data_IF_659399370848
#
_entry.id   IF_659399370848
#
_cell.length_a   1.000
_cell.length_b   1.000
_cell.length_c   1.000
_cell.angle_alpha   90.00
_cell.angle_beta   90.00
_cell.angle_gamma   90.00
#
_symmetry.space_group_name_H-M   'P 1'
#
loop_
_entity.id
_entity.type
_entity.pdbx_description
1 polymer ?
#
# COMPACT_ATOMS: atom_id res chain seq x y z
N UNK A 1 6.23 -67.08 -13.71
CA UNK A 1 7.08 -65.67 -14.31
C UNK A 1 5.65 -64.98 -14.68
N UNK A 2 4.52 -65.11 -15.08
CA UNK A 2 3.65 -64.33 -15.45
C UNK A 2 2.98 -63.56 -14.26
N UNK A 3 2.63 -64.16 -12.90
CA UNK A 3 2.64 -63.47 -11.76
C UNK A 3 2.62 -62.40 -11.49
N UNK A 4 4.20 -62.18 -11.46
CA UNK A 4 5.22 -60.71 -11.04
C UNK A 4 4.96 -59.88 -11.84
N UNK A 5 4.90 -60.55 -13.36
CA UNK A 5 4.56 -59.09 -14.10
C UNK A 5 3.24 -58.58 -14.42
N UNK A 6 2.01 -59.16 -13.57
CA UNK A 6 0.51 -58.81 -13.71
C UNK A 6 0.84 -58.14 -12.25
N UNK A 7 1.55 -58.19 -11.09
CA UNK A 7 2.17 -57.22 -9.85
C UNK A 7 2.70 -56.10 -10.22
N UNK A 8 4.14 -56.52 -10.87
CA UNK A 8 4.25 -55.15 -11.65
C UNK A 8 3.49 -53.94 -12.14
N UNK A 9 2.41 -53.89 -13.46
CA UNK A 9 1.22 -53.99 -13.87
C UNK A 9 1.14 -52.81 -12.81
N UNK A 10 0.35 -53.80 -11.91
CA UNK A 10 -1.10 -53.37 -10.79
C UNK A 10 -0.34 -52.05 -10.04
N UNK A 11 0.66 -52.35 -9.33
CA UNK A 11 1.55 -51.44 -8.78
C UNK A 11 1.63 -50.08 -9.49
N UNK A 12 2.43 -50.14 -10.73
CA UNK A 12 2.75 -48.99 -11.72
C UNK A 12 0.94 -48.18 -12.07
N UNK A 13 0.42 -48.69 -12.56
CA UNK A 13 -1.62 -48.28 -12.73
C UNK A 13 -1.70 -47.89 -11.26
N UNK A 14 -1.78 -48.58 -9.88
CA UNK A 14 -2.26 -47.56 -8.79
C UNK A 14 -1.34 -46.18 -8.41
N UNK A 15 -0.15 -46.52 -8.57
CA UNK A 15 0.88 -45.77 -7.91
C UNK A 15 0.49 -44.63 -9.02
N UNK A 16 -0.09 -44.50 -10.23
CA UNK A 16 0.01 -43.18 -11.45
C UNK A 16 -1.48 -42.80 -11.53
N UNK A 17 -2.69 -43.66 -10.88
CA UNK A 17 -3.71 -43.61 -10.44
C UNK A 17 -3.87 -41.96 -9.57
N UNK A 18 -3.10 -42.86 -8.32
CA UNK A 18 -2.87 -42.10 -6.91
C UNK A 18 -2.18 -40.62 -7.39
N UNK A 19 -1.15 -40.78 -8.30
CA UNK A 19 -0.60 -39.42 -8.72
C UNK A 19 -1.46 -38.44 -9.02
N UNK A 20 -2.24 -38.90 -10.51
CA UNK A 20 -3.65 -38.62 -11.18
C UNK A 20 -4.49 -37.90 -9.79
N UNK A 21 -5.11 -38.46 -9.22
CA UNK A 21 -6.03 -38.44 -8.13
C UNK A 21 -5.91 -37.03 -7.08
N UNK A 22 -4.45 -37.25 -6.60
CA UNK A 22 -3.57 -36.09 -6.29
C UNK A 22 -3.60 -34.81 -6.77
N UNK A 23 -3.16 -34.54 -8.11
CA UNK A 23 -3.24 -33.70 -8.80
C UNK A 23 -4.43 -32.91 -9.22
N UNK A 24 -5.60 -33.82 -9.18
CA UNK A 24 -7.12 -33.94 -9.25
C UNK A 24 -7.72 -32.52 -8.07
N UNK A 25 -7.21 -32.91 -6.78
CA UNK A 25 -7.16 -32.41 -5.51
C UNK A 25 -6.61 -31.27 -5.74
N UNK A 26 -5.57 -31.32 -5.66
CA UNK A 26 -4.86 -29.86 -6.02
C UNK A 26 -5.27 -28.74 -6.45
N UNK A 27 -6.00 -29.14 -8.12
CA UNK A 27 -6.85 -28.68 -8.69
C UNK A 27 -7.27 -27.78 -8.58
N UNK A 28 -8.31 -28.57 -7.41
CA UNK A 28 -10.13 -28.44 -7.22
C UNK A 28 -9.52 -27.06 -5.98
N UNK A 29 -8.79 -27.43 -4.90
CA UNK A 29 -8.14 -26.43 -3.72
C UNK A 29 -7.70 -25.36 -4.55
N UNK A 30 -6.72 -25.42 -5.46
CA UNK A 30 -6.30 -23.91 -5.92
C UNK A 30 -7.89 -23.21 -7.09
N UNK A 31 -8.50 -23.58 -7.53
CA UNK A 31 -9.98 -23.35 -7.97
C UNK A 31 -10.55 -22.64 -6.99
N UNK A 32 -10.60 -23.38 -5.87
CA UNK A 32 -11.67 -22.77 -4.64
C UNK A 32 -11.05 -21.82 -4.31
N UNK A 33 -9.93 -21.77 -3.64
CA UNK A 33 -9.53 -20.51 -3.26
C UNK A 33 -9.43 -19.20 -4.34
N UNK A 34 -9.18 -19.29 -5.67
CA UNK A 34 -8.87 -18.40 -6.67
C UNK A 34 -10.61 -17.77 -6.89
N UNK A 35 -11.59 -18.76 -6.51
CA UNK A 35 -13.36 -18.44 -6.45
C UNK A 35 -13.57 -17.32 -5.21
N UNK A 36 -13.07 -17.93 -4.42
CA UNK A 36 -13.07 -17.31 -3.00
C UNK A 36 -12.55 -16.15 -3.33
N UNK A 37 -10.94 -15.99 -3.32
CA UNK A 37 -10.59 -14.37 -3.47
C UNK A 37 -11.08 -13.57 -4.38
N UNK A 38 -11.43 -13.99 -5.71
CA UNK A 38 -12.17 -12.77 -6.43
C UNK A 38 -13.87 -12.39 -5.75
N UNK A 39 -14.66 -13.19 -4.91
CA UNK A 39 -15.58 -13.19 -4.80
C UNK A 39 -15.56 -12.06 -3.59
N UNK A 40 -14.75 -12.36 -2.62
CA UNK A 40 -14.49 -11.27 -1.86
C UNK A 40 -13.61 -9.92 -2.71
N UNK A 41 -13.33 -9.88 -3.63
CA UNK A 41 -12.37 -8.99 -4.11
C UNK A 41 -14.01 -7.87 -4.83
N UNK A 42 -14.99 -9.06 -5.33
CA UNK A 42 -16.58 -8.51 -6.08
C UNK A 42 -17.29 -8.04 -4.65
N UNK A 43 -17.17 -8.32 -3.40
CA UNK A 43 -17.63 -7.82 -2.62
C UNK A 43 -16.88 -6.36 -1.61
N UNK A 44 -15.47 -6.47 -1.91
CA UNK A 44 -15.09 -5.26 -1.91
C UNK A 44 -15.61 -4.25 -2.67
N UNK A 45 -15.44 -4.44 -3.79
CA UNK A 45 -16.17 -3.37 -5.17
C UNK A 45 -17.70 -3.31 -4.43
N UNK A 46 -18.34 -4.14 -4.28
CA UNK A 46 -19.96 -3.51 -3.78
C UNK A 46 -19.75 -2.57 -2.49
N UNK A 47 -19.19 -2.90 -1.42
CA UNK A 47 -19.02 -2.43 -0.45
C UNK A 47 -18.45 -0.57 -0.77
N UNK A 48 -17.61 -0.54 -1.49
CA UNK A 48 -17.13 0.68 -2.11
C UNK A 48 -18.49 1.78 -2.41
N UNK A 49 -18.77 0.71 -3.41
CA UNK A 49 -20.23 1.35 -4.50
C UNK A 49 -21.66 1.55 -2.98
N UNK A 50 -21.55 0.92 -2.28
CA UNK A 50 -22.38 1.26 -1.20
C UNK A 50 -22.25 2.64 -0.59
N UNK A 51 -20.70 2.62 -0.13
CA UNK A 51 -19.96 3.58 0.55
C UNK A 51 -20.04 5.05 -0.17
N UNK A 52 -20.07 4.94 -1.29
CA UNK A 52 -20.15 5.96 -2.21
C UNK A 52 -20.97 6.84 -2.34
N UNK A 53 -22.29 5.54 -2.88
CA UNK A 53 -23.74 6.03 -2.78
C UNK A 53 -24.37 6.98 -1.12
N UNK A 54 -23.56 6.07 -0.28
CA UNK A 54 -24.02 6.55 1.20
C UNK A 54 -23.51 7.73 1.17
N UNK A 55 -22.39 8.24 1.07
CA UNK A 55 -20.98 9.41 1.53
C UNK A 55 -22.08 10.50 0.30
N UNK A 56 -22.69 10.27 -0.87
CA UNK A 56 -23.19 11.10 -1.82
C UNK A 56 -24.64 11.56 -1.16
N UNK A 57 -25.19 10.72 -0.75
CA UNK A 57 -26.70 11.15 0.02
C UNK A 57 -26.39 11.71 1.31
N UNK A 58 -25.32 11.53 2.18
CA UNK A 58 -25.00 12.15 3.06
C UNK A 58 -24.88 13.45 2.91
N UNK A 59 -24.18 13.74 1.86
CA UNK A 59 -23.52 15.17 1.82
C UNK A 59 -24.55 16.15 0.83
N UNK A 60 -25.82 15.44 0.48
CA UNK A 60 -26.38 16.33 -0.55
C UNK A 60 -27.26 17.26 0.77
N UNK A 61 -27.13 18.66 -0.32
CA UNK A 61 -27.50 19.72 0.47
C UNK A 61 -27.01 20.28 2.03
N UNK A 62 -25.81 19.73 2.05
CA UNK A 62 -24.64 19.88 3.27
C UNK A 62 -23.98 20.99 2.67
N UNK A 63 -23.93 22.18 3.73
CA UNK A 63 -22.49 23.15 3.51
C UNK A 63 -21.19 22.80 3.83
N UNK A 64 -21.18 21.98 5.07
CA UNK A 64 -19.74 21.87 5.82
C UNK A 64 -19.76 20.11 6.07
N UNK A 65 -18.28 19.88 5.49
CA UNK A 65 -18.32 18.35 6.46
C UNK A 65 -17.60 18.17 7.12
N UNK A 66 -18.28 17.33 8.45
CA UNK A 66 -17.85 16.99 9.47
C UNK A 66 -18.24 15.62 9.99
N UNK A 67 -17.03 14.91 11.13
CA UNK A 67 -17.38 14.03 11.97
C UNK A 67 -18.27 13.37 12.65
N UNK A 68 -19.70 14.19 12.80
CA UNK A 68 -20.28 13.91 13.01
C UNK A 68 -21.51 13.48 12.71
N UNK A 69 -21.26 12.87 11.11
CA UNK A 69 -22.06 13.16 9.79
C UNK A 69 -22.09 11.49 9.81
N UNK A 70 -23.24 11.02 9.48
CA UNK A 70 -23.54 9.19 9.44
C UNK A 70 -22.59 8.76 8.29
N UNK A 71 -21.96 9.14 7.93
CA UNK A 71 -20.45 8.61 6.31
C UNK A 71 -19.88 8.19 7.72
N UNK A 72 -19.14 9.32 8.62
CA UNK A 72 -17.80 9.45 9.27
C UNK A 72 -17.81 8.08 10.85
N UNK A 73 -19.75 7.24 10.99
CA UNK A 73 -19.53 6.34 11.22
C UNK A 73 -19.08 4.77 11.55
N UNK A 74 -18.35 3.81 11.63
CA UNK A 74 -18.13 2.63 11.28
C UNK A 74 -19.72 1.88 10.85
N UNK A 75 -19.86 1.17 9.78
CA UNK A 75 -20.48 0.67 9.10
C UNK A 75 -20.06 -0.82 9.40
N UNK A 76 -20.73 -1.83 9.90
CA UNK A 76 -21.11 -3.19 9.52
C UNK A 76 -22.28 -3.95 8.62
N UNK A 77 -21.81 -4.49 7.72
CA UNK A 77 -23.19 -5.14 6.97
C UNK A 77 -22.55 -6.65 6.71
N UNK A 78 -24.38 -7.19 6.97
CA UNK A 78 -24.32 -8.35 6.49
C UNK A 78 -24.51 -8.60 4.71
N UNK A 79 -23.89 -9.52 4.22
CA UNK A 79 -24.45 -9.73 2.74
C UNK A 79 -24.32 -11.43 2.50
N UNK A 80 -25.78 -11.01 2.35
CA UNK A 80 -26.49 -12.70 2.23
C UNK A 80 -26.51 -13.45 3.48
N UNK A 81 -26.24 -15.34 3.83
CA UNK A 81 -25.83 -16.07 5.23
C UNK A 81 -24.72 -15.71 5.12
N UNK A 82 -23.87 -16.22 4.78
CA UNK A 82 -22.29 -16.26 5.25
C UNK A 82 -20.73 -15.60 5.00
N UNK A 83 -21.45 -13.85 4.94
CA UNK A 83 -20.78 -12.95 4.32
C UNK A 83 -20.80 -11.57 5.46
N UNK A 84 -19.94 -10.85 5.68
CA UNK A 84 -20.26 -9.94 6.61
C UNK A 84 -18.90 -8.86 6.22
N UNK A 85 -19.44 -7.51 5.63
CA UNK A 85 -18.63 -6.62 5.19
C UNK A 85 -18.38 -5.24 6.54
N UNK A 86 -17.38 -5.09 6.48
CA UNK A 86 -16.73 -4.27 7.38
C UNK A 86 -16.13 -2.64 6.89
N UNK A 87 -16.22 -1.37 7.14
CA UNK A 87 -16.16 -0.68 6.35
C UNK A 87 -15.88 0.80 7.48
N UNK A 88 -15.03 1.59 7.00
CA UNK A 88 -15.04 3.05 7.77
C UNK A 88 -14.64 4.38 6.73
N UNK A 89 -15.36 5.06 6.41
CA UNK A 89 -14.82 6.35 5.49
C UNK A 89 -14.20 7.21 6.73
N UNK A 90 -13.13 7.62 5.86
CA UNK A 90 -11.92 9.00 6.59
C UNK A 90 -11.78 10.26 5.57
N UNK A 91 -11.91 11.39 6.18
CA UNK A 91 -12.02 12.49 5.44
C UNK A 91 -10.51 12.55 5.27
N UNK A 92 -9.85 13.02 3.74
CA UNK A 92 -8.43 12.52 3.91
C UNK A 92 -7.84 14.30 3.48
N UNK A 93 -8.93 15.16 3.03
CA UNK A 93 -8.93 16.38 3.60
C UNK A 93 -8.40 17.14 5.08
N UNK A 94 -8.58 16.34 5.83
CA UNK A 94 -8.06 16.19 7.57
C UNK A 94 -6.76 15.78 7.89
N UNK A 95 -6.27 15.48 6.66
CA UNK A 95 -4.65 15.25 6.70
C UNK A 95 -4.03 16.12 6.20
N UNK A 96 -2.63 16.15 6.65
CA UNK A 96 -1.71 17.33 5.91
C UNK A 96 -0.96 16.54 4.31
N UNK A 97 -1.56 17.65 3.15
CA UNK A 97 -1.51 17.43 1.67
C UNK A 97 -0.11 17.37 1.63
N UNK A 98 0.72 16.37 1.55
CA UNK A 98 2.19 15.99 0.79
C UNK A 98 2.20 16.26 -0.33
N UNK A 99 1.55 16.26 -1.36
CA UNK A 99 1.83 16.95 -2.48
C UNK A 99 1.79 18.90 -2.37
N UNK A 100 1.44 19.39 -1.36
CA UNK A 100 1.89 20.98 -1.05
C UNK A 100 3.13 21.56 -0.74
N UNK A 101 3.79 20.17 -0.75
CA UNK A 101 5.20 20.57 -0.53
C UNK A 101 6.53 20.57 -1.47
N UNK A 102 5.47 20.25 -3.22
CA UNK A 102 5.91 20.40 -4.41
C UNK A 102 6.55 21.80 -4.59
N UNK A 103 7.72 21.79 -5.30
CA UNK A 103 8.57 23.46 -5.34
C UNK A 103 7.34 23.97 -6.25
N UNK A 104 7.11 23.75 -7.40
CA UNK A 104 5.73 24.41 -7.94
C UNK A 104 4.41 25.09 -7.12
N UNK A 105 4.17 24.51 -5.71
CA UNK A 105 2.53 24.92 -5.05
C UNK A 105 3.15 26.27 -5.01
N UNK A 106 2.07 26.94 -5.03
CA UNK A 106 2.00 28.18 -4.34
C UNK A 106 2.25 28.51 -3.08
N UNK A 107 1.99 27.84 -2.13
CA UNK A 107 2.40 27.71 -0.75
C UNK A 107 3.44 26.98 -0.12
N UNK A 108 4.32 26.78 -0.86
CA UNK A 108 5.57 25.51 -0.41
C UNK A 108 6.01 25.90 0.66
N UNK A 109 6.75 27.52 0.72
CA UNK A 109 7.28 27.64 2.01
C UNK A 109 6.30 27.69 3.38
N UNK A 110 5.48 27.96 3.37
CA UNK A 110 4.02 27.76 4.42
C UNK A 110 3.98 26.54 4.93
N UNK A 111 3.50 25.94 3.99
CA UNK A 111 3.78 24.22 4.31
C UNK A 111 4.95 23.17 4.59
N UNK A 112 5.94 23.80 3.67
CA UNK A 112 7.29 23.10 4.48
C UNK A 112 7.18 23.50 6.10
N UNK A 113 7.27 24.40 6.58
CA UNK A 113 6.70 25.03 7.89
C UNK A 113 6.54 23.87 8.76
N UNK A 114 4.96 24.02 8.64
CA UNK A 114 3.51 23.33 9.13
C UNK A 114 4.26 21.81 8.98
N UNK A 115 4.13 21.68 8.14
CA UNK A 115 5.32 20.37 7.94
C UNK A 115 6.36 19.86 8.99
N UNK A 116 7.15 20.25 9.27
CA UNK A 116 8.06 20.52 9.91
C UNK A 116 8.04 20.71 11.56
N UNK A 117 7.08 21.45 11.83
CA UNK A 117 5.96 21.03 13.30
C UNK A 117 5.55 20.10 13.54
N UNK A 118 4.72 19.53 12.26
CA UNK A 118 4.12 18.60 12.55
C UNK A 118 4.55 17.10 13.13
N UNK A 119 6.28 17.27 12.09
CA UNK A 119 6.85 15.95 12.72
C UNK A 119 8.18 16.02 13.74
N UNK A 120 7.87 17.41 14.18
CA UNK A 120 8.47 17.66 15.71
C UNK A 120 7.56 17.03 16.82
N UNK A 121 6.03 17.34 16.42
CA UNK A 121 5.33 17.09 17.08
C UNK A 121 5.06 15.17 17.49
N UNK A 122 4.99 15.07 16.76
CA UNK A 122 5.80 13.15 16.14
C UNK A 122 6.92 12.33 16.62
N UNK A 123 7.16 13.29 16.96
CA UNK A 123 8.75 12.81 17.05
C UNK A 123 9.85 12.18 16.39
N UNK A 124 9.37 12.92 14.76
CA UNK A 124 10.13 12.54 13.94
C UNK A 124 11.18 13.38 13.13
N UNK A 125 12.29 13.23 12.84
CA UNK A 125 13.39 13.98 12.39
C UNK A 125 12.70 15.62 11.77
N UNK A 126 12.80 16.57 12.03
CA UNK A 126 12.31 17.65 11.23
C UNK A 126 12.92 17.86 9.77
N UNK A 127 14.82 17.49 9.64
CA UNK A 127 14.91 17.03 8.19
C UNK A 127 14.25 16.03 7.34
N UNK A 128 13.35 15.56 7.22
CA UNK A 128 13.01 14.88 7.13
C UNK A 128 11.69 15.60 5.72
N UNK A 129 11.52 16.47 6.02
CA UNK A 129 10.85 17.51 4.91
C UNK A 129 11.30 18.06 3.87
N UNK A 130 12.67 17.79 3.49
CA UNK A 130 13.27 18.20 2.09
C UNK A 130 13.35 16.91 1.98
N UNK A 131 13.69 15.34 2.18
CA UNK A 131 13.79 14.17 1.48
C UNK A 131 11.80 13.60 1.02
N UNK A 132 10.78 14.52 1.57
CA UNK A 132 9.79 14.05 1.03
C UNK A 132 9.49 15.53 0.16
N UNK A 133 9.61 16.77 0.33
CA UNK A 133 9.67 17.69 -0.76
C UNK A 133 9.86 17.16 -2.35
N UNK A 134 11.38 16.68 -1.73
CA UNK A 134 11.93 15.86 -3.15
C UNK A 134 11.40 14.99 -3.64
N UNK A 135 10.82 14.29 -2.91
CA UNK A 135 10.46 12.55 -3.67
C UNK A 135 8.97 13.55 -3.98
N UNK A 136 8.18 14.46 -3.99
CA UNK A 136 7.09 14.70 -4.48
C UNK A 136 7.42 15.86 -5.91
N UNK A 137 8.62 16.11 -6.25
CA UNK A 137 9.28 16.75 -7.12
C UNK A 137 9.52 16.41 -8.48
N UNK A 138 8.25 16.59 -9.39
CA UNK A 138 8.08 15.42 -10.66
C UNK A 138 9.59 16.31 -11.66
N UNK A 139 10.10 17.34 -11.36
CA UNK A 139 11.55 17.95 -11.98
C UNK A 139 12.87 17.34 -11.33
N UNK A 140 13.62 16.19 -11.44
CA UNK A 140 14.84 16.27 -10.78
C UNK A 140 15.92 17.48 -10.57
N UNK A 141 15.21 18.24 -10.37
CA UNK A 141 16.26 19.34 -9.61
C UNK A 141 16.91 19.19 -8.54
N UNK A 142 18.49 19.56 -8.48
CA UNK A 142 19.39 19.48 -7.46
C UNK A 142 18.93 20.32 -6.44
N UNK A 143 17.96 20.29 -5.83
CA UNK A 143 17.28 21.27 -4.76
C UNK A 143 17.98 20.47 -3.36
N UNK A 144 18.84 20.90 -2.26
CA UNK A 144 19.24 20.85 -1.26
C UNK A 144 19.36 18.94 -1.04
N UNK A 145 19.42 17.61 -1.63
CA UNK A 145 19.45 16.70 -1.34
C UNK A 145 19.62 15.95 -2.05
N UNK A 146 20.07 16.81 -3.64
CA UNK A 146 20.40 16.37 -4.54
C UNK A 146 22.13 17.41 -5.43
N UNK A 147 22.41 18.54 -4.38
CA UNK A 147 23.53 19.27 -4.61
C UNK A 147 25.00 18.51 -4.08
N UNK A 148 26.19 18.81 -4.91
CA UNK A 148 27.33 17.70 -4.83
C UNK A 148 28.19 18.01 -3.41
N UNK A 149 27.72 19.14 -2.32
CA UNK A 149 28.25 19.18 -1.11
C UNK A 149 27.69 18.08 -0.17
N UNK A 150 28.50 17.17 -0.14
CA UNK A 150 28.52 16.58 1.02
C UNK A 150 28.24 15.01 0.30
N UNK A 151 28.61 14.44 -0.64
CA UNK A 151 28.86 13.05 -1.41
C UNK A 151 29.62 11.75 0.13
N UNK A 152 28.38 11.75 1.18
CA UNK A 152 28.56 10.57 1.39
C UNK A 152 27.94 9.33 0.72
N UNK A 153 29.01 8.97 0.35
CA UNK A 153 29.12 7.34 -0.35
C UNK A 153 28.05 6.40 0.60
N UNK A 154 26.97 6.58 0.90
CA UNK A 154 26.07 5.39 1.58
C UNK A 154 25.25 4.59 0.21
N UNK A 155 25.98 3.57 0.21
CA UNK A 155 25.99 2.52 -0.46
C UNK A 155 25.00 2.23 -0.41
N UNK A 156 23.63 2.69 -0.63
CA UNK A 156 22.37 2.02 -0.44
C UNK A 156 22.06 0.90 -1.69
N UNK A 157 22.47 -0.38 -1.88
CA UNK A 157 22.13 -1.23 -3.03
C UNK A 157 20.72 -0.88 -3.39
N UNK A 158 19.81 -0.32 -3.16
CA UNK A 158 18.67 -0.20 -3.93
C UNK A 158 18.44 1.83 -4.15
N UNK A 159 18.64 1.71 -5.34
CA UNK A 159 18.15 3.53 -5.60
C UNK A 159 16.59 3.36 -6.57
N UNK A 160 16.11 3.98 -4.96
CA UNK A 160 14.87 4.71 -5.15
C UNK A 160 14.55 5.46 -6.25
N UNK A 161 13.98 5.63 -7.29
CA UNK A 161 13.90 6.68 -8.15
C UNK A 161 12.41 7.55 -7.58
N UNK A 162 13.09 8.95 -7.41
CA UNK A 162 11.40 9.90 -7.32
C UNK A 162 10.77 9.87 -7.79
N UNK A 163 9.61 9.53 -7.39
CA UNK A 163 7.90 9.35 -8.47
C UNK A 163 7.40 10.26 -8.95
N UNK A 164 7.77 9.38 -10.64
CA UNK A 164 6.98 10.86 -11.71
C UNK A 164 5.74 11.89 -11.49
N UNK A 165 5.60 11.52 -11.09
CA UNK A 165 3.77 12.16 -10.76
C UNK A 165 4.03 12.74 -9.12
N UNK A 166 3.08 13.39 -8.95
CA UNK A 166 1.86 13.80 -7.52
C UNK A 166 1.79 12.53 -6.88
N UNK A 167 2.05 11.93 -5.30
CA UNK A 167 1.58 11.12 -5.39
C UNK A 167 -0.13 10.57 -5.56
N UNK A 168 -0.13 9.12 -5.51
CA UNK A 168 -1.05 8.63 -5.90
C UNK A 168 -1.72 7.81 -4.52
N UNK A 169 -0.56 7.73 -3.72
CA UNK A 169 -1.02 7.36 -2.52
C UNK A 169 0.07 7.35 -1.03
N UNK A 170 -0.12 7.62 -0.14
CA UNK A 170 0.38 7.74 0.83
C UNK A 170 1.32 6.97 1.56
N UNK A 171 1.04 5.61 1.48
CA UNK A 171 1.97 4.39 1.84
C UNK A 171 3.50 4.61 0.66
N UNK A 172 3.21 5.47 -0.08
CA UNK A 172 4.60 5.48 -1.34
C UNK A 172 5.51 6.35 -0.26
N UNK A 173 5.20 7.03 0.90
CA UNK A 173 5.89 7.93 1.47
C UNK A 173 6.82 6.95 2.40
N UNK A 174 6.39 5.34 2.76
CA UNK A 174 6.70 4.75 3.90
C UNK A 174 7.99 4.39 3.38
N UNK A 175 8.53 4.31 1.87
CA UNK A 175 9.71 4.06 1.77
C UNK A 175 11.29 5.05 1.65
N UNK A 176 10.39 6.33 2.48
CA UNK A 176 11.31 7.24 2.72
C UNK A 176 12.19 6.96 4.43
N UNK A 177 10.89 6.49 5.28
CA UNK A 177 11.53 6.29 6.70
C UNK A 177 12.52 5.50 6.85
N UNK A 178 12.11 4.21 6.50
CA UNK A 178 12.14 2.65 6.30
C UNK A 178 14.08 3.13 6.36
N UNK A 179 14.84 3.70 5.33
CA UNK A 179 15.98 3.53 4.80
C UNK A 179 17.19 4.26 5.75
N UNK A 180 17.07 5.32 6.79
CA UNK A 180 17.84 5.46 7.55
C UNK A 180 18.30 4.57 8.77
N UNK A 181 17.55 3.59 9.45
CA UNK A 181 17.68 2.62 10.28
C UNK A 181 18.84 1.65 10.18
N UNK A 182 18.60 1.28 8.84
CA UNK A 182 20.24 0.36 8.40
C UNK A 182 21.30 0.85 7.59
N UNK A 183 21.71 1.82 7.77
CA UNK A 183 23.11 2.44 7.56
C UNK A 183 24.23 2.16 8.72
N UNK A 184 24.63 1.58 8.71
CA UNK A 184 25.96 1.29 9.26
C UNK A 184 27.30 1.75 8.95
N UNK A 185 27.55 3.15 10.10
CA UNK A 185 28.94 4.42 9.83
C UNK A 185 30.11 3.08 9.13
N UNK A 186 30.51 2.78 8.35
CA UNK A 186 31.48 2.41 7.98
C UNK A 186 32.68 3.36 8.04
N UNK A 187 33.33 4.03 9.20
CA UNK A 187 34.65 4.96 9.40
C UNK A 187 35.44 4.14 8.14
N UNK A 188 36.33 4.58 7.16
CA UNK A 188 37.48 4.62 6.63
C UNK A 188 38.61 5.69 7.26
N UNK A 189 39.07 5.25 7.89
CA UNK A 189 40.88 5.56 8.24
C UNK A 189 41.20 5.44 7.09
N UNK A 190 42.02 6.37 6.66
CA UNK A 190 43.10 6.72 6.00
C UNK A 190 43.29 7.81 4.61
#
# INVERSE_FOLDING_TARGET
MALLIALLIVVILASASTALAWQQTLAIRRTEDMLASNQAWALALGGEAVAAQGLATSLQGVGNVNLTQPWAQPRQGLVGSDAAIAGSIIDLQGLFNLNDLAPAASASAIMRFRFQHLLTQAGADPGLVDAVADWTNPIPVATGSEAPAMRITWACSRRIAPAPRPSSAPAACAWCAVSRSRCTRRSRLS
#
